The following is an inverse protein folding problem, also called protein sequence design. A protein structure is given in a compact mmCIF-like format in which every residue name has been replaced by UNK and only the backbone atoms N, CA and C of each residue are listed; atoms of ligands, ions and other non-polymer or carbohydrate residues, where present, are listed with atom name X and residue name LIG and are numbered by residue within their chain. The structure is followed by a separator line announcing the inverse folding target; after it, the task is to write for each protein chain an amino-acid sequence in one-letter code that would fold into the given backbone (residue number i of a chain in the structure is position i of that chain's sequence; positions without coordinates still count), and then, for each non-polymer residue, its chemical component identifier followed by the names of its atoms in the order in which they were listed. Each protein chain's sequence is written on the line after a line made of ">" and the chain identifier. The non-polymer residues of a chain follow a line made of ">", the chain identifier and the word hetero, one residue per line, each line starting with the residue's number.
data_IF_830518741584
#
_entry.id   IF_830518741584
#
_cell.length_a   1.000
_cell.length_b   1.000
_cell.length_c   1.000
_cell.angle_alpha   90.00
_cell.angle_beta   90.00
_cell.angle_gamma   90.00
#
_symmetry.space_group_name_H-M   'P 1'
#
loop_
_entity.id
_entity.type
_entity.pdbx_description
1 polymer ?
#
# COMPACT_ATOMS: atom_id res chain seq x y z
N UNK A 1 16.20 20.29 12.23
CA UNK A 1 16.34 19.45 11.18
C UNK A 1 15.26 18.16 12.13
N UNK A 2 13.80 18.20 11.50
CA UNK A 2 13.05 17.45 11.94
C UNK A 2 12.64 15.92 11.39
N UNK A 3 13.50 15.07 12.07
CA UNK A 3 13.55 13.52 11.75
C UNK A 3 12.18 13.32 11.19
N UNK A 4 11.92 12.73 10.19
CA UNK A 4 10.69 12.42 10.10
C UNK A 4 10.24 10.94 11.03
N UNK A 5 8.71 11.17 11.42
CA UNK A 5 8.58 10.75 12.40
C UNK A 5 8.35 9.51 12.16
N UNK A 6 9.37 8.20 12.16
CA UNK A 6 8.86 6.69 12.01
C UNK A 6 7.86 6.04 13.09
N UNK A 7 6.64 6.13 12.32
CA UNK A 7 5.75 5.33 13.07
C UNK A 7 5.67 3.88 12.42
N UNK A 8 6.18 2.71 13.81
CA UNK A 8 6.12 1.37 13.31
C UNK A 8 4.82 1.16 13.85
N UNK A 9 3.66 0.60 13.04
CA UNK A 9 2.45 0.65 13.24
C UNK A 9 1.88 -0.79 12.50
N UNK A 10 0.65 -1.66 13.08
CA UNK A 10 0.08 -2.85 12.79
C UNK A 10 -1.00 -2.78 11.99
N UNK A 11 -1.26 -3.13 10.93
CA UNK A 11 -2.26 -3.04 9.83
C UNK A 11 -3.04 -4.20 9.80
N UNK A 12 -4.43 -4.37 9.59
CA UNK A 12 -5.12 -5.28 8.94
C UNK A 12 -4.37 -5.33 7.63
N UNK A 13 -4.13 -6.35 7.45
CA UNK A 13 -4.03 -7.10 6.07
C UNK A 13 -5.40 -7.60 4.18
N UNK A 14 -5.28 -6.91 3.61
CA UNK A 14 -6.32 -7.21 2.97
C UNK A 14 -5.93 -7.84 1.64
N UNK A 15 -6.26 -8.87 0.82
CA UNK A 15 -5.76 -9.44 -0.28
C UNK A 15 -7.29 -9.11 -1.32
N UNK A 16 -7.14 -9.01 -2.48
CA UNK A 16 -7.93 -8.81 -3.63
C UNK A 16 -8.08 -10.05 -3.44
N UNK A 17 -8.88 -10.67 -4.05
CA UNK A 17 -9.00 -12.09 -4.60
C UNK A 17 -10.30 -12.40 -5.44
N UNK A 18 -10.43 -13.28 -6.53
CA UNK A 18 -11.70 -13.59 -7.38
C UNK A 18 -12.48 -14.24 -6.09
N UNK A 19 -13.80 -14.00 -6.10
CA UNK A 19 -14.90 -14.71 -4.42
C UNK A 19 -15.81 -15.32 -5.65
N UNK A 20 -16.13 -16.56 -5.95
CA UNK A 20 -17.49 -17.17 -6.39
C UNK A 20 -18.52 -16.30 -5.46
N UNK A 21 -19.79 -15.58 -6.36
CA UNK A 21 -20.88 -15.41 -6.15
C UNK A 21 -21.90 -16.03 -6.16
N UNK A 22 -23.16 -15.98 -5.97
CA UNK A 22 -24.51 -16.88 -5.67
C UNK A 22 -25.16 -17.47 -6.96
N UNK A 23 -24.50 -16.42 -7.75
CA UNK A 23 -24.98 -17.13 -8.98
C UNK A 23 -23.67 -17.41 -9.83
N UNK A 24 -23.00 -17.85 -9.37
CA UNK A 24 -21.21 -19.07 -9.93
C UNK A 24 -20.37 -17.52 -10.97
N UNK A 25 -20.78 -16.56 -10.79
CA UNK A 25 -19.83 -15.25 -11.73
C UNK A 25 -18.51 -14.88 -10.71
N UNK A 26 -18.04 -14.94 -10.88
CA UNK A 26 -16.59 -14.15 -10.17
C UNK A 26 -16.47 -12.69 -9.52
N UNK A 27 -16.19 -12.12 -8.94
CA UNK A 27 -16.28 -10.69 -8.46
C UNK A 27 -14.85 -10.71 -7.64
N UNK A 28 -14.51 -9.58 -7.85
CA UNK A 28 -13.08 -9.10 -6.77
C UNK A 28 -13.53 -8.96 -5.83
N UNK A 29 -13.33 -9.60 -4.47
CA UNK A 29 -13.42 -9.27 -3.34
C UNK A 29 -12.18 -8.57 -2.71
N UNK A 30 -11.93 -7.29 -1.30
CA UNK A 30 -11.27 -7.56 -0.32
C UNK A 30 -11.40 -8.50 0.46
N UNK A 31 -10.75 -9.82 1.03
CA UNK A 31 -10.63 -10.45 1.87
C UNK A 31 -9.92 -10.23 3.01
N UNK A 32 -9.88 -10.32 4.04
CA UNK A 32 -8.82 -10.38 5.07
C UNK A 32 -8.29 -10.99 5.77
N UNK A 33 -6.81 -10.88 5.67
CA UNK A 33 -5.61 -11.96 5.72
C UNK A 33 -5.82 -11.78 7.23
N UNK A 34 -5.60 -13.75 7.63
CA UNK A 34 -5.47 -13.80 9.24
C UNK A 34 -3.89 -13.36 9.79
N UNK A 35 -3.40 -12.79 9.37
CA UNK A 35 -2.28 -11.96 9.61
C UNK A 35 -2.26 -10.81 9.51
N UNK A 36 -1.78 -10.07 10.22
CA UNK A 36 -1.35 -8.70 10.47
C UNK A 36 -0.41 -7.94 10.05
N UNK A 37 -0.21 -6.90 9.68
CA UNK A 37 1.27 -6.57 9.09
C UNK A 37 1.59 -5.28 9.50
N UNK A 38 3.03 -5.42 10.06
CA UNK A 38 3.74 -4.65 10.62
C UNK A 38 4.79 -4.08 9.71
N UNK A 39 4.23 -2.47 10.02
CA UNK A 39 4.55 -1.56 8.31
C UNK A 39 4.97 -0.41 9.38
N UNK A 40 6.58 0.14 9.01
CA UNK A 40 6.89 1.60 9.53
C UNK A 40 6.39 2.54 8.33
N UNK A 41 5.89 3.31 8.68
CA UNK A 41 5.13 4.37 7.59
C UNK A 41 6.11 5.99 7.52
N UNK A 42 6.36 6.56 6.55
CA UNK A 42 6.86 7.39 6.42
C UNK A 42 6.10 8.38 5.18
N UNK A 43 5.97 9.58 5.87
CA UNK A 43 5.28 10.52 5.20
C UNK A 43 6.45 11.19 4.23
N UNK A 44 6.16 10.69 2.89
CA UNK A 44 6.98 10.94 2.03
C UNK A 44 6.06 12.08 1.10
N UNK A 45 5.23 12.37 1.38
CA UNK A 45 3.76 12.84 0.18
C UNK A 45 4.91 14.15 -0.38
N UNK A 46 5.75 14.98 -0.01
CA UNK A 46 6.96 16.16 -0.05
C UNK A 46 7.62 15.67 -1.60
N UNK A 47 8.43 14.09 -1.48
CA UNK A 47 9.33 13.73 -2.14
C UNK A 47 8.83 12.79 -3.25
N UNK A 48 7.32 11.94 -3.38
CA UNK A 48 6.86 11.17 -4.24
C UNK A 48 6.44 11.54 -5.48
N UNK A 49 7.47 12.32 -6.11
CA UNK A 49 7.43 12.24 -7.62
C UNK A 49 8.22 11.40 -8.73
N UNK A 50 7.23 10.78 -9.16
CA UNK A 50 8.23 10.03 -10.41
C UNK A 50 7.64 10.82 -11.64
N UNK A 51 8.88 11.50 -12.21
CA UNK A 51 8.52 12.59 -13.13
C UNK A 51 8.84 11.48 -14.36
N UNK A 52 7.43 11.28 -14.89
CA UNK A 52 7.56 10.21 -16.36
C UNK A 52 6.95 10.78 -17.64
N UNK A 53 7.69 11.04 -18.61
CA UNK A 53 7.09 11.57 -19.90
C UNK A 53 7.83 13.04 -20.30
N UNK A 54 8.21 12.80 -21.89
CA UNK A 54 8.41 13.81 -22.27
C UNK A 54 7.90 15.41 -22.53
N UNK A 55 6.82 15.75 -21.15
CA UNK A 55 5.71 16.38 -21.14
C UNK A 55 5.80 16.87 -19.84
N UNK A 56 7.13 16.45 -18.80
CA UNK A 56 7.26 17.08 -17.59
C UNK A 56 6.01 17.10 -16.49
N UNK A 57 5.00 16.28 -16.75
CA UNK A 57 4.04 16.38 -15.72
C UNK A 57 4.30 15.71 -14.70
N UNK A 58 4.36 16.16 -13.50
CA UNK A 58 4.12 15.58 -12.22
C UNK A 58 3.35 14.90 -11.59
N UNK A 59 2.98 13.40 -11.65
CA UNK A 59 2.18 12.44 -11.48
C UNK A 59 2.57 12.47 -10.06
N UNK A 60 1.52 12.69 -9.11
CA UNK A 60 1.99 11.79 -7.73
C UNK A 60 1.66 10.33 -7.44
N UNK A 61 2.50 9.16 -7.27
CA UNK A 61 1.95 7.92 -7.49
C UNK A 61 1.27 7.40 -6.30
N UNK A 62 2.08 8.23 -5.15
CA UNK A 62 1.68 7.48 -4.05
C UNK A 62 2.10 8.27 -2.49
N UNK A 63 0.88 8.82 -1.35
CA UNK A 63 1.21 8.66 -0.58
C UNK A 63 2.13 8.83 0.73
N UNK A 64 2.49 7.30 1.03
CA UNK A 64 3.09 7.37 1.62
C UNK A 64 4.33 6.17 1.35
N UNK A 65 5.48 6.02 2.18
CA UNK A 65 6.62 5.06 1.90
C UNK A 65 6.49 4.03 3.05
N UNK A 66 6.07 3.00 2.88
CA UNK A 66 5.99 1.49 4.08
C UNK A 66 6.96 0.51 3.80
N UNK A 67 7.78 0.14 5.49
CA UNK A 67 9.28 -0.79 5.22
C UNK A 67 8.35 -2.03 6.14
N UNK A 68 8.37 -3.14 5.57
CA UNK A 68 7.85 -4.04 6.23
C UNK A 68 9.06 -5.01 5.55
N UNK A 69 9.09 -6.57 6.55
CA UNK A 69 9.58 -7.26 6.79
C UNK A 69 9.07 -8.61 5.52
N UNK A 70 7.41 -8.46 5.13
CA UNK A 70 6.65 -9.27 4.49
C UNK A 70 6.98 -8.94 3.20
N UNK A 71 8.19 -9.61 2.36
CA UNK A 71 8.64 -9.34 0.81
C UNK A 71 7.73 -10.52 0.13
N UNK A 72 6.64 -11.04 0.33
CA UNK A 72 5.16 -11.36 -0.84
C UNK A 72 4.30 -10.92 -1.03
N UNK A 73 4.01 -9.14 -0.60
CA UNK A 73 3.52 -8.66 -1.00
C UNK A 73 3.75 -7.74 -2.64
N UNK A 74 2.37 -7.80 -3.54
CA UNK A 74 2.36 -7.72 -5.17
C UNK A 74 1.47 -6.48 -4.94
N UNK A 75 2.15 -5.65 -5.84
CA UNK A 75 1.19 -4.39 -6.56
C UNK A 75 0.21 -4.58 -6.81
N UNK A 76 -1.00 -3.93 -6.11
CA UNK A 76 -2.19 -3.94 -7.19
C UNK A 76 -3.11 -5.16 -6.52
N UNK A 77 -2.74 -6.35 -5.31
CA UNK A 77 -3.20 -6.92 -4.96
C UNK A 77 -3.59 -7.03 -3.68
N UNK A 78 -2.99 -6.15 -2.80
CA UNK A 78 -3.23 -6.38 -1.02
C UNK A 78 -3.04 -4.38 -1.07
N UNK A 79 -4.09 -4.72 0.20
CA UNK A 79 -4.16 -3.52 1.04
C UNK A 79 -4.50 -3.41 2.39
N UNK A 80 -3.74 -2.28 2.95
CA UNK A 80 -3.98 -2.14 4.35
C UNK A 80 -4.48 -1.07 4.74
N UNK A 81 -5.40 -2.03 6.50
CA UNK A 81 -6.31 -1.10 7.17
C UNK A 81 -6.03 -0.60 8.19
N UNK A 82 -6.33 0.05 8.42
CA UNK A 82 -6.01 0.83 9.97
C UNK A 82 -6.91 1.63 10.76
N UNK A 83 -7.77 2.34 11.64
CA UNK A 83 -8.32 2.97 11.84
C UNK A 83 -9.22 4.07 11.27
N UNK A 84 -10.07 2.86 10.42
CA UNK A 84 -10.88 3.23 9.25
C UNK A 84 -10.34 4.10 8.08
N UNK A 85 -8.85 4.13 7.85
CA UNK A 85 -8.10 4.29 6.91
C UNK A 85 -7.63 3.32 6.02
N UNK A 86 -7.52 3.39 4.95
CA UNK A 86 -7.66 2.37 4.15
C UNK A 86 -6.44 2.64 2.87
N UNK A 87 -5.49 1.70 2.66
CA UNK A 87 -4.24 2.51 1.74
C UNK A 87 -3.87 1.42 0.79
N UNK A 88 -3.88 1.22 -0.27
CA UNK A 88 -3.81 0.91 -1.54
C UNK A 88 -2.06 0.16 -2.07
N UNK A 89 -1.60 -0.66 -1.66
CA UNK A 89 -0.67 -1.13 -2.21
C UNK A 89 0.08 -0.99 -4.00
N UNK A 90 0.54 0.27 -4.73
CA UNK A 90 0.72 0.42 -5.53
C UNK A 90 1.98 0.27 -6.38
N UNK A 91 2.85 -0.08 -5.16
CA UNK A 91 4.22 -0.72 -5.23
C UNK A 91 5.40 -1.10 -4.43
N UNK A 92 5.44 -2.30 -4.42
CA UNK A 92 6.66 -3.03 -3.87
C UNK A 92 8.17 -2.87 -4.78
N UNK A 93 8.77 -2.81 -3.83
CA UNK A 93 10.42 -2.95 -3.88
C UNK A 93 10.71 -3.94 -3.13
N UNK A 94 11.37 -4.90 -3.58
CA UNK A 94 11.84 -6.38 -2.65
C UNK A 94 13.56 -6.26 -2.72
N UNK A 95 14.11 -5.32 -3.18
CA UNK A 95 15.65 -5.36 -3.66
C UNK A 95 16.23 -5.32 -1.93
N UNK A 96 15.94 -4.68 -1.34
CA UNK A 96 16.35 -4.16 0.24
C UNK A 96 16.26 -5.36 1.15
N UNK A 97 16.84 -4.91 2.28
CA UNK A 97 16.77 -5.99 3.48
C UNK A 97 15.24 -5.74 4.04
N UNK A 98 14.51 -4.91 4.11
CA UNK A 98 12.58 -4.65 3.93
C UNK A 98 12.41 -4.38 3.09
N UNK A 99 11.50 -4.96 2.75
CA UNK A 99 10.13 -4.89 1.20
C UNK A 99 9.82 -3.27 1.65
N UNK A 100 9.77 -2.35 0.66
CA UNK A 100 9.67 -0.89 0.34
C UNK A 100 8.08 -1.02 -0.21
N UNK A 101 7.14 -0.29 0.52
CA UNK A 101 6.14 -0.13 -0.16
C UNK A 101 5.31 0.91 -0.19
N UNK A 102 4.72 1.06 -1.60
CA UNK A 102 4.31 2.77 -2.37
C UNK A 102 3.11 2.48 -1.91
N UNK A 103 2.28 3.60 -1.12
CA UNK A 103 1.25 3.26 -0.47
C UNK A 103 0.33 4.68 -0.66
N UNK A 104 -0.82 4.09 -1.21
CA UNK A 104 -1.83 5.34 -1.67
C UNK A 104 -3.13 4.96 -0.76
N UNK A 105 -3.44 6.74 -0.33
CA UNK A 105 -4.98 6.73 0.52
C UNK A 105 -6.15 6.66 -0.23
N UNK A 106 -6.73 5.32 -0.18
CA UNK A 106 -8.09 5.92 -0.99
C UNK A 106 -8.96 6.20 0.01
N UNK A 107 -8.88 8.06 -0.10
CA UNK A 107 -10.27 8.41 0.42
C UNK A 107 -11.63 7.80 0.98
N UNK A 108 -11.61 7.65 1.87
CA UNK A 108 -13.15 7.80 2.31
C UNK A 108 -13.85 8.91 1.99
N UNK A 109 -15.09 7.95 0.46
CA UNK A 109 -16.52 8.16 0.32
C UNK A 109 -16.94 8.47 1.02
#
# INVERSE_FOLDING_TARGET
>A
MMSPIRKRLVFDLYKNTPVRGPSGSLKDAWVKQDNQIVVSVYDNSAQNQLTTGSSGARVKQYDYLGLTKKKTLITGKYRLEREGVKYLVKGVNNEGRLAQLFLEVLANG
#
